data_IF_651671274180
#
_entry.id   IF_651671274180
#
_cell.length_a   1.000
_cell.length_b   1.000
_cell.length_c   1.000
_cell.angle_alpha   90.00
_cell.angle_beta   90.00
_cell.angle_gamma   90.00
#
_symmetry.space_group_name_H-M   'P 1'
#
loop_
_entity.id
_entity.type
_entity.pdbx_description
1 polymer ?
#
# COMPACT_ATOMS: atom_id res chain seq x y z
N UNK A 1 17.41 -7.43 14.08
CA UNK A 1 17.55 -7.46 12.87
C UNK A 1 18.34 -6.00 12.59
N UNK A 2 19.19 -5.96 11.87
CA UNK A 2 20.16 -4.91 12.49
C UNK A 2 20.14 -3.67 11.77
N UNK A 3 20.20 -2.74 12.65
CA UNK A 3 19.14 -1.18 12.28
C UNK A 3 20.58 -0.75 11.38
N UNK A 4 21.05 -1.02 10.69
CA UNK A 4 22.51 -0.40 10.17
C UNK A 4 22.28 -0.64 8.44
N UNK A 5 21.30 -1.46 7.81
CA UNK A 5 21.22 -1.87 6.57
C UNK A 5 19.45 -1.12 6.55
N UNK A 6 19.77 0.08 5.67
CA UNK A 6 18.06 0.59 5.78
C UNK A 6 17.69 -0.59 4.81
N UNK A 7 18.46 -0.79 3.36
CA UNK A 7 17.61 -1.76 1.85
C UNK A 7 17.05 -3.04 2.70
N UNK A 8 18.61 -4.00 3.82
CA UNK A 8 17.36 -4.86 4.55
C UNK A 8 16.09 -4.65 5.16
N UNK A 9 16.28 -3.16 5.84
CA UNK A 9 14.44 -3.10 6.84
C UNK A 9 13.97 -2.98 5.86
N UNK A 10 13.46 -2.55 4.26
CA UNK A 10 12.57 -1.88 3.36
C UNK A 10 12.43 -3.33 3.28
N UNK A 11 13.53 -4.24 2.68
CA UNK A 11 12.59 -5.62 2.55
C UNK A 11 12.36 -6.46 3.53
N UNK A 12 12.84 -6.46 4.82
CA UNK A 12 12.78 -7.67 5.71
C UNK A 12 11.59 -7.05 6.75
N UNK A 13 11.59 -5.43 6.98
CA UNK A 13 11.34 -5.04 8.62
C UNK A 13 9.89 -4.75 8.35
N UNK A 14 9.66 -4.32 9.51
CA UNK A 14 7.75 -4.44 9.76
C UNK A 14 7.26 -3.08 8.45
N UNK A 15 7.81 -2.15 8.68
CA UNK A 15 7.09 -1.49 7.04
C UNK A 15 8.00 -1.64 5.85
N UNK A 16 8.36 -2.96 5.86
CA UNK A 16 9.16 -3.60 4.79
C UNK A 16 8.13 -4.13 3.52
N UNK A 17 8.52 -4.56 2.54
CA UNK A 17 7.89 -5.22 1.61
C UNK A 17 7.64 -6.66 2.25
N UNK A 18 7.88 -7.21 3.24
CA UNK A 18 7.66 -8.86 3.71
C UNK A 18 8.58 -9.84 2.99
N UNK A 19 9.25 -9.09 2.71
CA UNK A 19 10.18 -10.55 1.27
C UNK A 19 11.06 -11.30 2.22
N UNK A 20 10.29 -12.79 3.02
CA UNK A 20 11.44 -13.85 3.85
C UNK A 20 10.37 -14.01 4.99
N UNK A 21 9.23 -12.91 5.20
CA UNK A 21 8.22 -13.24 5.90
C UNK A 21 7.46 -14.37 5.93
N UNK A 22 7.93 -15.49 5.87
CA UNK A 22 6.95 -16.85 5.47
C UNK A 22 6.53 -16.79 7.03
N UNK A 23 5.15 -16.99 7.50
CA UNK A 23 4.78 -17.77 8.16
C UNK A 23 3.69 -19.45 8.13
N UNK A 24 4.93 -20.02 8.58
CA UNK A 24 3.39 -21.44 8.40
C UNK A 24 2.85 -21.37 9.83
N UNK A 25 2.55 -20.39 9.89
CA UNK A 25 0.51 -20.80 11.06
C UNK A 25 -0.47 -20.81 10.53
N UNK A 26 -0.97 -21.99 11.19
CA UNK A 26 -2.84 -22.14 9.99
C UNK A 26 -3.54 -20.92 10.66
N UNK A 27 -3.16 -20.36 12.48
CA UNK A 27 -4.17 -19.47 12.56
C UNK A 27 -4.15 -18.25 11.43
N UNK A 28 -2.72 -17.64 10.86
CA UNK A 28 -2.67 -16.90 10.38
C UNK A 28 -3.14 -16.65 9.05
N UNK A 29 -3.21 -17.72 8.54
CA UNK A 29 -4.01 -18.54 7.05
C UNK A 29 -5.24 -18.49 7.55
N UNK A 30 -6.00 -18.52 8.52
CA UNK A 30 -7.22 -18.86 8.35
C UNK A 30 -7.67 -17.14 8.71
N UNK A 31 -7.26 -16.63 9.46
CA UNK A 31 -7.29 -14.99 10.03
C UNK A 31 -7.98 -14.24 8.94
N UNK A 32 -6.76 -14.29 7.76
CA UNK A 32 -6.53 -13.89 6.50
C UNK A 32 -8.25 -14.54 5.71
N UNK A 33 -7.98 -15.46 5.74
CA UNK A 33 -9.21 -16.32 4.19
C UNK A 33 -10.69 -16.71 4.93
N UNK A 34 -10.60 -16.40 6.05
CA UNK A 34 -11.53 -16.83 7.37
C UNK A 34 -11.49 -17.91 7.49
N UNK A 35 -11.79 -18.67 6.21
CA UNK A 35 -11.79 -20.50 6.19
C UNK A 35 -11.36 -20.83 4.48
N UNK A 36 -9.91 -21.22 4.82
CA UNK A 36 -8.77 -21.50 3.47
C UNK A 36 -9.81 -22.86 3.09
N UNK A 37 -10.43 -23.52 3.48
CA UNK A 37 -11.04 -24.86 2.49
C UNK A 37 -12.23 -23.99 1.61
N UNK A 38 -12.77 -23.16 2.23
CA UNK A 38 -13.97 -22.58 1.10
C UNK A 38 -13.19 -22.28 0.05
N UNK A 39 -12.21 -21.85 -0.24
CA UNK A 39 -11.41 -21.37 -1.55
C UNK A 39 -10.61 -22.35 -2.50
N UNK A 40 -10.98 -22.53 -3.78
CA UNK A 40 -10.68 -23.61 -4.46
C UNK A 40 -8.58 -23.10 -4.60
N UNK A 41 -7.78 -24.21 -4.19
CA UNK A 41 -6.50 -23.99 -4.71
C UNK A 41 -6.12 -23.05 -5.82
N UNK A 42 -6.41 -22.80 -6.97
CA UNK A 42 -6.11 -22.28 -8.05
C UNK A 42 -6.48 -20.70 -7.92
N UNK A 43 -7.49 -20.31 -7.27
CA UNK A 43 -7.83 -18.91 -6.32
C UNK A 43 -6.82 -18.19 -5.48
N UNK A 44 -6.16 -19.60 -4.39
CA UNK A 44 -4.93 -18.78 -3.66
C UNK A 44 -3.90 -18.74 -4.37
N UNK A 45 -3.52 -19.26 -5.68
CA UNK A 45 -1.91 -19.36 -6.37
C UNK A 45 -2.30 -17.68 -7.13
N UNK A 46 -3.24 -17.65 -7.38
CA UNK A 46 -4.24 -16.24 -8.41
C UNK A 46 -3.41 -15.41 -7.72
N UNK A 47 -4.17 -15.53 -6.41
CA UNK A 47 -3.62 -14.54 -5.25
C UNK A 47 -2.50 -13.99 -5.09
N UNK A 48 -1.66 -15.08 -4.44
CA UNK A 48 -0.26 -15.12 -4.33
C UNK A 48 0.65 -14.45 -5.86
N UNK A 49 0.34 -14.94 -6.64
CA UNK A 49 0.89 -14.42 -8.25
C UNK A 49 0.45 -12.94 -8.17
N UNK A 50 -0.79 -12.63 -8.19
CA UNK A 50 -0.82 -11.08 -8.16
C UNK A 50 -0.18 -10.46 -7.12
N UNK A 51 -0.19 -10.81 -5.81
CA UNK A 51 0.63 -10.45 -4.45
C UNK A 51 2.54 -10.28 -4.94
N UNK A 52 3.03 -11.22 -5.42
CA UNK A 52 4.40 -11.22 -5.95
C UNK A 52 4.73 -10.20 -7.02
N UNK A 53 3.67 -10.19 -8.16
CA UNK A 53 3.96 -9.25 -9.19
C UNK A 53 4.01 -7.59 -8.47
N UNK A 54 2.80 -7.52 -7.59
CA UNK A 54 2.64 -6.03 -7.20
C UNK A 54 3.73 -5.62 -5.91
N UNK A 55 3.24 -6.51 -5.44
CA UNK A 55 4.56 -6.13 -4.19
C UNK A 55 6.00 -6.16 -4.33
N UNK A 56 6.44 -7.25 -4.75
CA UNK A 56 7.53 -7.37 -5.25
C UNK A 56 7.75 -7.22 -6.32
N UNK A 57 7.26 -6.30 -7.10
CA UNK A 57 8.09 -6.22 -8.44
C UNK A 57 7.40 -4.61 -8.75
N UNK A 58 6.11 -4.16 -9.00
CA UNK A 58 5.40 -3.15 -9.03
C UNK A 58 6.07 -1.89 -8.12
N UNK A 59 5.64 -2.43 -7.01
CA UNK A 59 5.99 -1.22 -6.06
C UNK A 59 7.34 -0.93 -5.84
N UNK A 60 7.95 -2.07 -5.58
CA UNK A 60 9.87 -1.69 -5.79
C UNK A 60 10.51 -0.45 -7.28
N UNK A 61 9.36 -0.89 -8.53
CA UNK A 61 10.01 -0.14 -9.49
C UNK A 61 9.74 1.13 -9.48
N UNK A 62 8.19 1.37 -8.84
CA UNK A 62 7.63 2.77 -8.57
C UNK A 62 8.67 3.45 -7.45
N UNK A 63 9.34 2.76 -6.23
CA UNK A 63 9.90 3.59 -5.23
C UNK A 63 11.16 3.87 -5.70
N UNK A 64 11.63 3.46 -7.28
CA UNK A 64 13.35 3.39 -7.31
C UNK A 64 13.58 4.28 -8.77
N UNK A 65 11.72 4.30 -8.96
CA UNK A 65 11.96 4.70 -10.24
C UNK A 65 11.83 6.85 -9.66
N UNK A 66 10.88 6.73 -8.59
CA UNK A 66 10.66 8.01 -8.04
C UNK A 66 11.78 8.60 -7.32
N UNK A 67 12.48 9.56 -7.61
CA UNK A 67 13.36 10.06 -6.72
C UNK A 67 12.63 10.68 -5.32
N UNK A 68 11.36 11.04 -5.45
CA UNK A 68 11.14 11.95 -4.34
C UNK A 68 10.14 10.48 -3.39
N UNK A 69 9.79 9.71 -3.62
CA UNK A 69 9.25 8.48 -3.49
C UNK A 69 11.01 7.94 -1.99
N UNK A 70 11.47 8.40 -2.54
CA UNK A 70 12.53 7.51 -1.81
C UNK A 70 12.84 8.17 -0.31
N UNK A 71 12.32 9.77 -0.24
CA UNK A 71 12.05 10.15 1.39
C UNK A 71 10.85 9.41 1.99
N UNK A 72 10.11 8.30 1.32
CA UNK A 72 9.32 8.13 2.55
C UNK A 72 9.65 6.71 2.66
N UNK A 73 8.68 6.72 3.50
CA UNK A 73 8.57 4.54 3.61
C UNK A 73 8.01 3.85 2.71
N UNK A 74 8.87 2.83 2.34
CA UNK A 74 8.32 2.33 1.28
C UNK A 74 7.14 1.90 1.81
N UNK A 75 6.31 0.61 2.61
CA UNK A 75 5.34 0.63 3.05
C UNK A 75 4.70 1.23 4.42
N UNK A 76 3.72 2.16 4.23
CA UNK A 76 2.64 2.83 5.02
C UNK A 76 1.43 3.36 4.18
N UNK A 77 0.38 3.24 5.13
CA UNK A 77 -0.71 3.69 4.86
C UNK A 77 -1.23 5.32 5.35
N UNK A 78 0.24 6.04 5.71
CA UNK A 78 -0.04 7.51 5.83
C UNK A 78 0.13 8.13 4.91
N UNK A 79 -0.46 9.20 5.33
CA UNK A 79 0.06 10.49 4.10
C UNK A 79 1.08 11.44 4.52
N UNK A 80 2.27 11.82 3.75
CA UNK A 80 3.22 12.54 4.20
C UNK A 80 2.93 13.91 3.56
N UNK A 81 4.22 15.01 4.17
CA UNK A 81 4.49 16.36 3.05
C UNK A 81 5.20 15.66 2.37
N UNK A 82 6.00 16.39 1.08
CA UNK A 82 7.06 16.20 0.08
C UNK A 82 8.35 16.48 0.64
N UNK A 83 8.29 16.70 1.89
CA UNK A 83 9.59 16.64 2.68
C UNK A 83 10.09 15.26 3.46
N UNK A 84 8.63 14.55 3.52
CA UNK A 84 8.82 12.78 3.90
C UNK A 84 8.80 13.32 5.27
N UNK A 85 7.90 13.93 6.06
CA UNK A 85 6.98 14.48 7.38
C UNK A 85 5.96 14.29 7.44
N UNK A 86 5.31 13.38 8.36
CA UNK A 86 3.80 12.92 8.49
C UNK A 86 3.11 14.28 8.47
N UNK A 87 1.82 14.19 7.25
CA UNK A 87 1.07 15.42 6.94
C UNK A 87 -0.01 15.53 8.34
N UNK A 88 0.08 17.07 9.10
CA UNK A 88 -0.54 16.68 9.78
C UNK A 88 -2.02 17.87 9.67
N UNK A 89 -2.76 17.25 9.45
CA UNK A 89 -4.60 17.53 9.06
C UNK A 89 -4.70 18.51 9.98
N UNK A 90 -4.62 19.05 11.09
CA UNK A 90 -5.06 19.83 12.18
C UNK A 90 -4.37 21.49 11.83
N UNK A 91 -3.52 21.28 10.90
CA UNK A 91 -2.62 22.48 10.64
C UNK A 91 -3.81 23.34 9.39
N UNK A 92 -4.51 22.26 8.27
CA UNK A 92 -5.32 23.07 7.54
C UNK A 92 -6.69 22.56 7.74
N UNK A 93 -7.34 22.76 9.11
CA UNK A 93 -8.46 22.30 9.51
C UNK A 93 -8.87 23.11 10.29
N UNK A 94 -10.03 24.24 10.48
CA UNK A 94 -11.19 24.59 10.97
C UNK A 94 -11.07 24.26 12.44
N UNK A 95 -11.76 24.94 13.15
CA UNK A 95 -12.38 23.86 14.76
C UNK A 95 -13.33 23.23 13.95
N UNK A 96 -14.16 23.91 13.40
CA UNK A 96 -15.55 22.96 12.22
C UNK A 96 -15.15 21.65 11.52
N UNK A 97 -14.19 21.31 11.44
CA UNK A 97 -13.69 20.34 10.84
C UNK A 97 -13.59 21.03 9.18
N UNK A 98 -13.68 22.29 8.75
CA UNK A 98 -14.01 22.64 7.26
C UNK A 98 -12.28 22.89 6.73
N UNK A 99 -12.06 22.80 5.81
CA UNK A 99 -10.76 22.98 4.98
C UNK A 99 -10.41 24.56 5.08
N UNK A 100 -9.58 25.23 5.60
CA UNK A 100 -8.86 25.99 5.29
C UNK A 100 -8.21 26.03 3.90
N UNK A 101 -8.55 26.59 2.78
CA UNK A 101 -7.89 26.84 1.56
C UNK A 101 -7.10 27.74 1.85
N UNK A 102 -6.76 28.48 2.37
CA UNK A 102 -5.39 29.61 2.33
C UNK A 102 -4.13 28.89 3.48
N UNK A 103 -4.52 27.85 4.29
CA UNK A 103 -3.25 27.37 5.31
C UNK A 103 -3.17 26.15 4.36
N UNK A 104 -3.91 25.03 3.49
CA UNK A 104 -3.71 24.78 2.94
C UNK A 104 -2.39 24.70 1.30
N UNK A 105 -3.08 26.07 1.05
CA UNK A 105 -2.13 26.60 0.12
C UNK A 105 -0.08 26.89 -0.11
N UNK A 106 -0.56 27.20 1.49
CA UNK A 106 0.83 27.67 2.29
C UNK A 106 1.51 26.01 2.66
N UNK A 107 0.95 25.22 3.15
CA UNK A 107 1.30 23.63 3.59
C UNK A 107 2.12 22.73 2.86
N UNK A 108 0.96 22.80 1.70
CA UNK A 108 1.42 22.01 0.00
C UNK A 108 0.75 20.64 0.36
N UNK A 109 0.99 20.10 -0.62
CA UNK A 109 -0.20 18.92 -1.12
C UNK A 109 0.52 17.57 -0.26
N UNK A 110 -0.08 16.69 0.01
CA UNK A 110 -0.37 15.58 0.52
C UNK A 110 0.81 14.94 -0.26
N UNK A 111 1.34 14.03 0.19
CA UNK A 111 1.93 12.95 -0.38
C UNK A 111 2.03 10.94 -0.07
N UNK A 112 1.28 10.80 -1.29
CA UNK A 112 1.22 9.44 -0.88
C UNK A 112 2.17 8.43 -0.83
N UNK A 113 2.51 7.32 0.02
CA UNK A 113 3.21 6.20 0.02
C UNK A 113 3.07 5.32 -1.57
N UNK A 114 4.35 4.63 -2.17
CA UNK A 114 3.90 4.07 -3.86
C UNK A 114 3.31 2.77 -3.53
N UNK A 115 2.90 2.22 -2.18
CA UNK A 115 2.52 1.38 -1.37
C UNK A 115 1.05 1.26 -1.56
N UNK A 116 0.84 2.52 -0.97
CA UNK A 116 -0.79 3.37 -0.86
C UNK A 116 -1.38 3.35 -2.46
N UNK A 117 -0.34 3.99 -3.19
CA UNK A 117 -1.37 4.82 -4.58
C UNK A 117 -1.38 3.26 -5.20
N UNK A 118 -0.63 2.50 -5.59
CA UNK A 118 -0.84 1.19 -6.28
C UNK A 118 -2.00 0.77 -5.50
N UNK A 119 -1.71 0.60 -4.27
CA UNK A 119 -3.02 -0.34 -3.82
C UNK A 119 -4.85 0.38 -3.93
N UNK A 120 -4.45 1.65 -4.25
CA UNK A 120 -5.93 2.54 -4.22
C UNK A 120 -6.32 2.32 -6.14
N UNK A 121 -5.01 2.20 -7.05
CA UNK A 121 -5.55 1.98 -8.24
C UNK A 121 -4.95 0.77 -8.72
N UNK A 122 -5.32 -0.88 -8.23
CA UNK A 122 -5.61 -1.63 -8.17
C UNK A 122 -7.29 -2.25 -7.43
N UNK A 123 -7.65 -1.23 -6.46
CA UNK A 123 -8.95 -1.29 -5.78
C UNK A 123 -9.96 -0.68 -6.99
N UNK A 124 -9.53 0.30 -8.25
CA UNK A 124 -9.81 1.11 -9.24
C UNK A 124 -10.38 -0.20 -10.38
N UNK A 125 -9.15 -0.87 -10.22
CA UNK A 125 -8.84 -1.25 -11.32
C UNK A 125 -9.93 -2.82 -11.45
N UNK A 126 -10.12 -3.27 -9.82
CA UNK A 126 -11.09 -4.30 -9.30
C UNK A 126 -12.44 -3.87 -10.07
N UNK A 127 -12.76 -2.87 -9.26
CA UNK A 127 -14.51 -2.11 -9.62
C UNK A 127 -14.80 -2.23 -11.07
N UNK A 128 -13.68 -1.61 -12.20
CA UNK A 128 -13.85 -1.34 -13.37
C UNK A 128 -13.90 -3.23 -13.88
N UNK A 129 -13.29 -3.86 -13.80
CA UNK A 129 -13.23 -5.42 -13.98
C UNK A 129 -14.69 -5.95 -13.46
N UNK A 130 -15.39 -5.87 -12.43
CA UNK A 130 -16.13 -6.14 -11.78
C UNK A 130 -17.41 -5.73 -12.79
N UNK A 131 -17.57 -4.50 -13.21
CA UNK A 131 -18.26 -3.96 -13.96
C UNK A 131 -18.35 -4.75 -15.51
N UNK A 132 -17.33 -4.90 -16.20
CA UNK A 132 -16.92 -6.08 -17.24
C UNK A 132 -17.55 -6.97 -17.31
N UNK A 133 -17.21 -7.86 -16.27
CA UNK A 133 -17.33 -9.04 -16.02
C UNK A 133 -18.80 -9.30 -16.06
N UNK A 134 -19.51 -8.19 -15.39
CA UNK A 134 -20.93 -8.45 -15.11
C UNK A 134 -21.67 -8.05 -16.59
N UNK A 135 -21.50 -6.90 -17.49
CA UNK A 135 -21.96 -7.08 -19.09
C UNK A 135 -21.53 -7.99 -19.90
N UNK A 136 -20.14 -9.08 -19.71
CA UNK A 136 -19.76 -9.90 -20.75
C UNK A 136 -20.94 -11.31 -20.11
N UNK A 137 -21.01 -11.80 -18.99
CA UNK A 137 -21.26 -12.42 -18.45
C UNK A 137 -22.85 -12.58 -17.69
N UNK A 138 -23.47 -11.50 -17.89
CA UNK A 138 -24.84 -11.26 -17.32
C UNK A 138 -25.61 -11.31 -18.71
#
# INVERSE_FOLDING_TARGET
MDQNNIVLGQLTGFYGLGIGALQFDWQSVTAFLQSPILYPWWALLNILIGFIGIYWIIVPILYYTNENAKLLPIFSGNSYTRDGSPYNYSLITDNNLNLNQTAYEQYGDAVLTPTFEVTFCIQVAVITAIIVHTILYH
#
